data_IF_177899868506
#
_entry.id   IF_177899868506
#
_cell.length_a   1.000
_cell.length_b   1.000
_cell.length_c   1.000
_cell.angle_alpha   90.00
_cell.angle_beta   90.00
_cell.angle_gamma   90.00
#
_symmetry.space_group_name_H-M   'P 1'
#
loop_
_entity.id
_entity.type
_entity.pdbx_description
1 polymer ?
#
# COMPACT_ATOMS: atom_id res chain seq x y z
N UNK A 1 41.92 42.31 32.57
CA UNK A 1 41.81 40.99 32.21
C UNK A 1 42.33 39.85 32.74
N UNK A 2 43.85 39.54 32.39
CA UNK A 2 44.60 38.24 33.35
C UNK A 2 44.64 38.12 34.59
N UNK A 3 44.01 39.11 35.23
CA UNK A 3 44.06 38.72 37.03
C UNK A 3 42.83 38.15 37.29
N UNK A 4 41.87 38.61 36.80
CA UNK A 4 40.20 37.87 36.40
C UNK A 4 40.23 36.51 36.27
N UNK A 5 40.64 35.99 35.43
CA UNK A 5 40.46 34.88 34.84
C UNK A 5 42.14 33.94 35.61
N UNK A 6 42.93 34.52 36.32
CA UNK A 6 43.58 33.99 37.20
C UNK A 6 42.77 33.20 38.38
N UNK A 7 41.68 34.10 38.86
CA UNK A 7 41.36 34.05 39.87
C UNK A 7 40.17 32.61 39.46
N UNK A 8 39.27 32.51 37.97
CA UNK A 8 38.71 31.89 37.84
C UNK A 8 38.90 30.55 37.84
N UNK A 9 40.14 30.31 37.39
CA UNK A 9 40.66 28.63 37.15
C UNK A 9 41.37 28.25 38.48
N UNK A 10 40.85 29.03 39.60
CA UNK A 10 41.56 28.14 41.03
C UNK A 10 40.24 27.49 41.45
N UNK A 11 39.16 27.23 41.16
CA UNK A 11 37.61 26.70 41.91
C UNK A 11 37.85 25.20 41.88
N UNK A 12 37.42 24.32 42.61
CA UNK A 12 36.86 22.90 42.34
C UNK A 12 35.79 22.91 42.20
N UNK A 13 35.20 22.01 41.05
CA UNK A 13 33.95 21.74 41.08
C UNK A 13 33.69 20.13 41.74
N UNK A 14 32.79 19.77 42.61
CA UNK A 14 32.51 18.55 43.23
C UNK A 14 31.18 18.25 42.45
N UNK A 15 31.57 17.56 41.74
CA UNK A 15 30.53 16.05 41.49
C UNK A 15 30.51 15.12 41.51
N UNK A 16 29.34 14.60 42.34
CA UNK A 16 29.68 13.24 42.83
C UNK A 16 29.77 12.86 44.12
N UNK A 17 30.08 14.16 44.95
CA UNK A 17 31.21 13.51 46.08
C UNK A 17 32.56 13.88 45.82
N UNK A 18 32.85 13.90 44.32
CA UNK A 18 34.80 14.20 44.52
C UNK A 18 35.11 15.41 43.43
N UNK A 19 35.89 15.75 43.86
CA UNK A 19 36.64 17.59 43.88
C UNK A 19 37.38 17.48 42.60
N UNK A 20 36.68 18.25 41.09
CA UNK A 20 37.30 17.93 40.40
C UNK A 20 38.26 19.44 40.03
N UNK A 21 39.35 19.79 39.53
CA UNK A 21 39.66 21.01 38.80
C UNK A 21 38.78 21.82 37.90
N UNK A 22 38.64 22.60 38.21
CA UNK A 22 37.66 23.76 36.91
C UNK A 22 38.94 23.11 35.64
N UNK A 23 40.25 23.27 35.69
CA UNK A 23 40.83 22.81 34.12
C UNK A 23 40.33 21.80 33.86
N UNK A 24 40.26 20.94 34.35
CA UNK A 24 39.66 19.57 34.20
C UNK A 24 38.04 19.64 33.17
N UNK A 25 37.18 20.16 34.19
CA UNK A 25 35.89 20.52 33.12
C UNK A 25 35.85 21.67 31.81
N UNK A 26 37.11 22.30 31.94
CA UNK A 26 37.19 23.25 30.68
C UNK A 26 38.06 22.16 29.60
N UNK A 27 39.10 21.70 29.70
CA UNK A 27 39.28 20.34 29.14
C UNK A 27 38.84 19.61 28.11
N UNK A 28 37.48 19.03 29.12
CA UNK A 28 36.39 18.32 28.71
C UNK A 28 35.41 19.01 27.56
N UNK A 29 35.06 20.40 28.27
CA UNK A 29 34.57 21.14 27.17
C UNK A 29 35.11 21.42 25.93
N UNK A 30 36.35 21.28 25.76
CA UNK A 30 37.20 21.69 24.59
C UNK A 30 37.42 20.40 23.67
N UNK A 31 37.21 19.22 24.13
CA UNK A 31 37.36 17.94 23.88
C UNK A 31 35.25 17.46 23.02
N UNK A 32 34.50 18.35 23.77
CA UNK A 32 32.91 17.96 22.93
C UNK A 32 32.71 18.67 21.76
N UNK A 33 33.87 19.89 21.46
CA UNK A 33 33.64 20.60 20.51
C UNK A 33 34.54 20.65 19.11
N UNK A 34 34.96 19.16 19.21
CA UNK A 34 36.67 19.53 18.67
C UNK A 34 36.70 17.60 17.80
N UNK A 35 35.61 17.31 17.86
CA UNK A 35 35.08 15.90 17.39
C UNK A 35 34.77 15.36 15.75
N UNK A 36 35.74 15.88 15.48
CA UNK A 36 35.74 15.16 13.39
C UNK A 36 37.24 15.48 13.23
N UNK A 37 38.34 15.54 13.65
CA UNK A 37 39.64 15.62 13.04
C UNK A 37 41.05 15.00 13.81
N UNK A 38 40.58 14.50 15.31
CA UNK A 38 42.04 13.80 16.24
C UNK A 38 41.84 12.92 16.72
N UNK A 39 40.97 11.76 15.99
CA UNK A 39 41.38 10.36 16.47
C UNK A 39 43.48 9.24 15.98
N UNK A 40 44.07 10.03 16.53
CA UNK A 40 45.09 9.34 16.14
C UNK A 40 45.87 9.43 17.50
N UNK A 41 45.61 8.32 18.23
CA UNK A 41 46.12 7.96 20.11
C UNK A 41 45.89 8.66 20.73
N UNK A 42 44.35 8.03 21.73
CA UNK A 42 44.57 8.20 23.26
C UNK A 42 44.31 6.61 23.81
N UNK A 43 44.51 5.59 24.43
CA UNK A 43 43.58 4.91 25.47
C UNK A 43 42.77 3.78 24.52
N UNK A 44 42.92 2.51 24.68
CA UNK A 44 42.06 1.63 24.74
C UNK A 44 40.63 2.18 25.91
N UNK A 45 39.40 2.00 25.71
CA UNK A 45 38.70 2.21 26.28
C UNK A 45 38.28 0.67 25.83
N UNK A 46 38.24 -0.20 27.33
CA UNK A 46 37.74 -1.43 27.14
C UNK A 46 36.77 -1.49 28.09
N UNK A 47 35.79 -1.50 27.44
CA UNK A 47 34.30 -2.22 28.09
C UNK A 47 33.49 -2.92 27.35
N UNK A 48 33.18 -4.38 27.77
CA UNK A 48 32.34 -4.77 27.37
C UNK A 48 30.92 -3.97 27.36
N UNK A 49 30.55 -3.55 26.31
CA UNK A 49 29.28 -3.69 26.15
C UNK A 49 28.35 -4.64 25.69
N UNK A 50 27.74 -4.99 26.20
CA UNK A 50 26.39 -5.94 25.66
C UNK A 50 25.61 -4.85 24.78
N UNK A 51 25.94 -5.53 23.18
CA UNK A 51 25.19 -4.61 22.17
C UNK A 51 23.69 -5.54 21.61
N UNK A 52 22.39 -5.35 22.65
CA UNK A 52 21.77 -5.97 21.49
C UNK A 52 20.94 -4.98 19.96
N UNK A 53 20.75 -6.57 19.80
CA UNK A 53 20.46 -6.33 18.33
C UNK A 53 19.58 -5.41 18.34
N UNK A 54 19.50 -4.71 17.40
CA UNK A 54 18.17 -3.38 17.19
C UNK A 54 16.77 -3.84 16.73
N UNK A 55 17.21 -4.72 15.72
CA UNK A 55 16.21 -5.72 14.81
C UNK A 55 16.68 -7.23 15.04
N UNK A 56 15.31 -7.99 15.65
CA UNK A 56 15.34 -9.14 15.26
C UNK A 56 14.39 -9.84 14.45
N UNK A 57 14.93 -11.15 13.76
CA UNK A 57 14.08 -11.56 13.19
C UNK A 57 13.29 -12.91 13.89
N UNK A 58 12.25 -12.59 13.64
CA UNK A 58 11.05 -13.34 14.50
C UNK A 58 10.80 -14.61 13.44
N UNK A 59 11.08 -16.19 14.03
CA UNK A 59 10.76 -17.51 13.02
C UNK A 59 12.22 -17.83 12.72
N UNK A 60 13.32 -17.46 13.43
CA UNK A 60 14.92 -18.28 13.01
C UNK A 60 15.22 -17.57 11.33
N UNK A 61 16.56 -17.46 11.03
CA UNK A 61 17.28 -17.15 10.36
C UNK A 61 17.92 -18.33 8.88
N UNK A 62 17.43 -19.57 9.07
CA UNK A 62 18.14 -20.70 8.18
C UNK A 62 16.31 -21.23 7.84
N UNK A 63 16.99 -21.62 6.68
CA UNK A 63 15.51 -21.81 5.45
C UNK A 63 16.10 -23.12 4.89
N UNK A 64 15.32 -24.13 4.80
CA UNK A 64 15.67 -25.44 4.07
C UNK A 64 14.16 -25.79 3.36
N UNK A 65 14.75 -25.93 1.90
CA UNK A 65 13.33 -26.31 0.93
C UNK A 65 14.15 -27.79 0.37
N UNK A 66 12.62 -28.36 0.76
CA UNK A 66 13.19 -29.49 -0.15
C UNK A 66 12.16 -29.81 -0.93
N UNK A 67 12.15 -29.07 -1.85
CA UNK A 67 11.57 -28.36 -3.33
C UNK A 67 12.14 -29.82 -4.38
N UNK A 68 11.22 -30.63 -4.13
CA UNK A 68 11.31 -32.32 -5.48
C UNK A 68 10.62 -31.57 -7.08
N UNK A 69 9.99 -29.90 -6.92
CA UNK A 69 9.61 -29.47 -7.89
C UNK A 69 10.64 -28.15 -8.24
N UNK A 70 11.17 -28.28 -9.74
CA UNK A 70 11.27 -27.28 -10.63
C UNK A 70 10.67 -26.41 -11.22
N UNK A 71 10.50 -24.90 -10.84
CA UNK A 71 9.64 -23.74 -11.72
C UNK A 71 8.56 -23.33 -10.36
N UNK A 72 8.73 -23.70 -9.13
CA UNK A 72 8.30 -23.23 -8.11
C UNK A 72 8.37 -22.12 -7.63
N UNK A 73 7.36 -21.04 -7.38
CA UNK A 73 7.68 -20.26 -6.75
C UNK A 73 7.44 -20.12 -4.76
N UNK A 74 8.27 -20.13 -3.92
CA UNK A 74 8.04 -20.20 -2.39
C UNK A 74 8.31 -18.68 -2.19
N UNK A 75 6.98 -18.68 -1.18
CA UNK A 75 7.08 -17.27 -0.12
C UNK A 75 6.48 -17.69 1.11
N UNK A 76 7.46 -17.11 1.72
CA UNK A 76 7.37 -17.24 3.24
C UNK A 76 7.35 -15.81 4.00
N UNK A 77 6.33 -15.76 5.11
CA UNK A 77 6.12 -14.32 5.85
C UNK A 77 7.12 -14.57 6.75
N UNK A 78 7.63 -13.19 6.87
CA UNK A 78 8.34 -13.18 8.24
C UNK A 78 8.01 -11.90 9.04
N UNK A 79 8.61 -11.89 10.29
CA UNK A 79 8.40 -10.24 11.19
C UNK A 79 9.72 -9.88 11.60
N UNK A 80 9.95 -8.89 11.16
CA UNK A 80 11.42 -8.14 11.82
C UNK A 80 10.31 -6.85 12.98
N UNK A 81 11.17 -7.54 14.37
CA UNK A 81 10.87 -6.65 15.48
C UNK A 81 11.96 -5.39 15.76
N UNK A 82 11.31 -4.45 15.88
CA UNK A 82 12.52 -3.35 16.08
C UNK A 82 12.32 -2.89 17.66
N UNK A 83 13.52 -2.99 17.98
CA UNK A 83 13.43 -2.72 19.29
C UNK A 83 14.74 -1.65 19.88
N UNK A 84 14.27 -0.71 18.51
CA UNK A 84 15.03 0.29 18.17
C UNK A 84 14.16 1.59 18.59
N UNK A 85 14.48 2.65 19.36
CA UNK A 85 14.09 3.90 20.04
C UNK A 85 14.18 5.12 18.38
N UNK A 86 14.64 4.52 17.63
CA UNK A 86 14.81 5.25 16.49
C UNK A 86 14.80 4.13 15.03
N UNK A 87 13.81 4.69 13.69
CA UNK A 87 13.98 3.56 12.30
C UNK A 87 15.54 3.27 11.92
N UNK A 88 15.33 2.13 11.78
CA UNK A 88 16.75 1.71 11.39
C UNK A 88 16.67 1.21 9.87
N UNK A 89 17.73 1.71 9.04
CA UNK A 89 17.41 0.84 7.61
C UNK A 89 18.03 -0.48 8.04
N UNK A 90 17.52 -1.37 7.42
CA UNK A 90 18.36 -2.75 7.30
C UNK A 90 18.22 -3.41 5.52
N UNK A 91 19.50 -4.41 5.59
CA UNK A 91 19.46 -4.97 3.90
C UNK A 91 19.56 -6.38 4.34
N UNK A 92 19.11 -7.15 3.45
CA UNK A 92 18.92 -8.36 3.53
C UNK A 92 20.37 -8.97 2.70
N UNK A 93 21.02 -10.56 3.25
CA UNK A 93 21.60 -11.07 2.41
C UNK A 93 21.74 -12.73 2.53
N UNK A 94 21.28 -13.18 1.59
CA UNK A 94 20.85 -14.29 1.02
C UNK A 94 22.01 -15.50 0.64
N UNK A 95 22.72 -16.29 1.80
CA UNK A 95 23.41 -17.25 0.79
C UNK A 95 22.71 -18.97 0.76
N UNK A 96 23.25 -19.57 0.06
CA UNK A 96 22.96 -21.11 -0.38
C UNK A 96 23.82 -22.21 0.49
N UNK A 97 23.46 -22.97 0.46
CA UNK A 97 24.10 -24.46 0.86
C UNK A 97 23.34 -25.03 0.67
N UNK A 98 23.82 -26.13 -0.83
CA UNK A 98 23.57 -27.13 -1.38
C UNK A 98 24.21 -28.46 -1.02
N UNK A 99 23.23 -29.17 -0.60
CA UNK A 99 23.52 -30.85 -0.17
C UNK A 99 24.23 -31.39 -0.67
N UNK A 100 25.41 -31.76 -0.79
CA UNK A 100 26.18 -32.68 -1.71
C UNK A 100 26.06 -33.77 -1.67
N UNK A 101 25.58 -34.65 -2.24
CA UNK A 101 25.71 -36.35 -2.66
C UNK A 101 25.89 -36.06 -4.06
N UNK A 102 26.43 -35.34 -4.57
CA UNK A 102 27.23 -35.89 -5.96
C UNK A 102 28.69 -35.81 -6.04
N UNK A 103 29.35 -36.91 -7.02
CA UNK A 103 30.61 -37.24 -6.96
C UNK A 103 31.51 -36.75 -7.26
N UNK A 104 31.15 -35.14 -8.19
CA UNK A 104 31.85 -34.34 -8.63
C UNK A 104 32.06 -32.81 -8.38
N UNK A 105 32.92 -32.45 -7.12
CA UNK A 105 32.49 -31.02 -6.41
C UNK A 105 32.76 -29.92 -7.15
N UNK A 106 33.13 -30.02 -8.98
CA UNK A 106 33.39 -29.28 -9.71
C UNK A 106 32.37 -28.54 -10.40
N UNK A 107 31.04 -28.88 -10.47
CA UNK A 107 29.98 -28.39 -11.01
C UNK A 107 29.13 -27.59 -10.04
N UNK A 108 29.48 -27.28 -8.89
CA UNK A 108 29.23 -26.13 -8.11
C UNK A 108 29.42 -25.78 -7.16
N UNK A 109 30.37 -24.39 -7.79
CA UNK A 109 31.28 -23.43 -6.96
C UNK A 109 30.32 -22.79 -6.58
N UNK A 110 29.47 -22.56 -5.16
CA UNK A 110 28.47 -22.11 -4.04
C UNK A 110 27.59 -21.02 -4.67
N UNK A 111 27.38 -20.70 -5.69
CA UNK A 111 26.56 -19.68 -6.33
C UNK A 111 25.07 -20.24 -6.47
N UNK A 112 24.23 -19.66 -5.52
CA UNK A 112 22.41 -19.76 -5.88
C UNK A 112 21.74 -19.88 -7.40
N UNK A 113 22.43 -20.78 -8.47
CA UNK A 113 22.56 -20.06 -9.63
C UNK A 113 21.52 -21.45 -9.86
N UNK A 114 20.02 -20.34 -10.55
CA UNK A 114 18.84 -20.79 -10.97
C UNK A 114 17.73 -20.56 -9.22
N UNK A 115 18.14 -19.77 -8.32
CA UNK A 115 17.56 -19.21 -7.18
C UNK A 115 17.39 -17.93 -7.42
N UNK A 116 16.13 -17.63 -7.61
CA UNK A 116 16.40 -15.94 -7.49
C UNK A 116 15.73 -15.80 -6.22
N UNK A 117 15.84 -14.87 -5.06
CA UNK A 117 15.71 -14.88 -4.11
C UNK A 117 15.23 -13.03 -3.65
N UNK A 118 14.01 -12.90 -3.90
CA UNK A 118 13.53 -11.37 -3.37
C UNK A 118 12.90 -11.45 -2.37
N UNK A 119 13.07 -9.91 -1.93
CA UNK A 119 12.48 -9.75 -0.14
C UNK A 119 10.91 -8.40 -0.84
N UNK A 120 10.17 -9.08 -0.30
CA UNK A 120 8.19 -7.83 -0.66
C UNK A 120 8.25 -7.44 0.74
N UNK A 121 8.12 -6.40 1.03
CA UNK A 121 7.52 -5.52 2.14
C UNK A 121 6.01 -6.20 2.26
N UNK A 122 5.31 -6.62 3.55
CA UNK A 122 4.00 -6.35 3.80
C UNK A 122 3.39 -4.68 4.28
N UNK A 123 2.69 -4.31 3.35
CA UNK A 123 2.19 -3.18 3.54
C UNK A 123 1.21 -2.72 4.63
N UNK A 124 1.30 -3.02 6.09
CA UNK A 124 0.61 -2.89 6.98
C UNK A 124 -0.33 -1.78 7.18
N UNK A 125 0.02 -0.68 6.27
CA UNK A 125 -0.62 0.51 6.23
C UNK A 125 -1.22 0.65 4.85
N UNK A 126 -1.98 -1.06 3.94
CA UNK A 126 -2.83 -0.66 2.89
C UNK A 126 -3.86 -1.45 3.48
N UNK A 127 -4.78 -0.74 2.85
CA UNK A 127 -6.54 -0.70 3.41
C UNK A 127 -7.18 0.43 4.06
N UNK A 128 -8.23 0.32 4.07
CA UNK A 128 -8.67 1.47 4.51
C UNK A 128 -8.34 1.53 6.12
N UNK A 129 -8.04 2.75 6.90
CA UNK A 129 -7.97 3.52 8.06
C UNK A 129 -8.90 4.75 8.35
N UNK A 130 -10.11 3.99 9.42
CA UNK A 130 -10.96 5.06 9.51
C UNK A 130 -10.30 6.27 11.04
N UNK A 131 -9.20 5.65 11.45
CA UNK A 131 -9.01 6.30 12.91
C UNK A 131 -8.59 7.79 12.73
N UNK A 132 -8.64 8.09 11.51
CA UNK A 132 -8.06 9.64 11.09
C UNK A 132 -9.25 10.53 10.62
N UNK A 133 -10.41 9.89 10.63
CA UNK A 133 -11.87 10.03 10.54
C UNK A 133 -11.90 11.63 11.03
N UNK A 134 -12.18 12.62 10.63
CA UNK A 134 -12.85 14.10 10.69
C UNK A 134 -13.59 14.79 10.43
N UNK A 135 -14.57 15.55 10.58
CA UNK A 135 -15.18 16.40 9.34
C UNK A 135 -15.23 17.63 10.22
N UNK A 136 -15.10 18.96 9.20
CA UNK A 136 -15.20 20.42 9.17
C UNK A 136 -16.23 20.34 9.92
N UNK A 137 -16.49 21.66 10.03
CA UNK A 137 -17.68 22.61 11.00
C UNK A 137 -18.35 23.33 9.40
N UNK A 138 -19.57 22.71 9.51
CA UNK A 138 -20.51 23.23 8.02
C UNK A 138 -21.84 23.45 8.09
N UNK A 139 -22.94 23.69 8.24
CA UNK A 139 -24.41 23.82 7.66
C UNK A 139 -24.95 22.19 8.15
N UNK A 140 -25.42 21.96 8.98
CA UNK A 140 -25.96 20.93 9.45
C UNK A 140 -27.33 20.35 8.30
N UNK A 141 -27.68 19.05 8.00
CA UNK A 141 -28.47 18.72 7.12
C UNK A 141 -29.24 17.33 8.36
N UNK A 142 -30.48 18.22 8.49
CA UNK A 142 -31.23 17.16 9.10
C UNK A 142 -32.43 16.43 8.86
N UNK A 143 -32.83 16.58 7.50
CA UNK A 143 -33.98 16.13 7.03
C UNK A 143 -33.81 15.69 5.76
N UNK A 144 -33.40 16.20 4.74
CA UNK A 144 -33.31 16.21 3.24
C UNK A 144 -32.20 16.49 2.64
N UNK A 145 -31.14 15.43 2.62
CA UNK A 145 -30.22 15.90 1.68
C UNK A 145 -30.25 16.62 0.42
N UNK A 146 -31.10 16.04 -0.48
CA UNK A 146 -31.01 16.74 -1.74
C UNK A 146 -31.78 17.75 -1.48
N UNK A 147 -32.32 18.38 -0.86
CA UNK A 147 -32.97 19.52 -0.89
C UNK A 147 -31.83 20.40 -0.21
N UNK A 148 -30.89 20.30 0.95
CA UNK A 148 -29.73 21.30 0.93
C UNK A 148 -28.75 20.83 0.15
N UNK A 149 -28.42 19.90 -0.28
CA UNK A 149 -27.49 19.87 -1.94
C UNK A 149 -27.87 20.91 -3.03
N UNK A 150 -29.69 21.00 -3.38
CA UNK A 150 -30.06 21.73 -3.92
C UNK A 150 -29.71 23.76 -3.70
N UNK A 151 -29.77 23.97 -2.20
CA UNK A 151 -29.63 25.01 -1.39
C UNK A 151 -28.15 25.63 -1.31
N UNK A 152 -27.18 24.61 -1.02
CA UNK A 152 -26.07 24.62 -1.24
C UNK A 152 -25.19 25.70 -2.12
N UNK A 153 -24.17 26.86 -1.71
CA UNK A 153 -23.49 27.02 -2.99
C UNK A 153 -22.24 26.52 -2.97
N UNK A 154 -21.73 27.18 -4.05
CA UNK A 154 -20.24 26.08 -4.43
C UNK A 154 -19.27 26.27 -3.30
N UNK A 155 -18.89 25.52 -2.89
CA UNK A 155 -17.77 25.85 -1.62
C UNK A 155 -18.47 25.10 -0.44
N UNK A 156 -19.10 25.21 0.13
CA UNK A 156 -20.31 24.51 1.22
C UNK A 156 -20.10 23.57 1.61
N UNK A 157 -20.07 23.62 3.09
CA UNK A 157 -19.85 22.23 3.60
C UNK A 157 -21.02 21.63 4.37
N UNK A 158 -21.46 20.52 4.23
CA UNK A 158 -22.44 19.95 4.38
C UNK A 158 -22.74 19.04 5.24
N UNK A 159 -23.31 18.92 6.86
CA UNK A 159 -22.75 17.85 7.68
C UNK A 159 -23.63 17.04 8.18
N UNK A 160 -24.11 16.05 7.54
CA UNK A 160 -25.27 14.95 7.51
C UNK A 160 -25.32 14.56 8.71
N UNK A 161 -26.51 14.65 9.41
CA UNK A 161 -26.66 14.10 11.20
C UNK A 161 -27.24 12.36 10.80
N UNK A 162 -26.66 11.38 11.97
CA UNK A 162 -26.72 10.15 12.04
C UNK A 162 -28.14 9.93 11.22
N UNK A 163 -28.89 10.31 11.27
CA UNK A 163 -30.54 8.79 11.71
C UNK A 163 -31.41 9.46 10.19
N UNK A 164 -30.81 9.56 8.78
CA UNK A 164 -30.92 9.90 8.03
C UNK A 164 -30.76 8.26 6.43
N UNK A 165 -31.82 8.21 6.03
CA UNK A 165 -31.96 6.96 4.71
C UNK A 165 -32.32 8.13 4.00
N UNK A 166 -31.56 8.32 2.93
CA UNK A 166 -31.06 9.18 1.42
C UNK A 166 -31.69 8.21 0.47
N UNK A 167 -32.47 8.34 -0.55
CA UNK A 167 -32.33 7.74 -1.81
C UNK A 167 -31.36 8.56 -2.97
N UNK A 168 -30.76 7.91 -3.50
CA UNK A 168 -29.57 8.22 -4.45
C UNK A 168 -29.87 9.46 -4.73
N UNK A 169 -28.48 10.00 -4.49
CA UNK A 169 -28.29 11.56 -4.50
C UNK A 169 -27.47 11.71 -5.67
N UNK A 170 -28.21 13.42 -6.13
CA UNK A 170 -27.55 14.15 -7.66
C UNK A 170 -26.93 15.09 -6.77
N UNK A 171 -25.60 15.03 -6.69
CA UNK A 171 -24.33 15.95 -6.20
C UNK A 171 -24.27 17.11 -7.77
N UNK A 172 -24.70 18.09 -8.03
CA UNK A 172 -24.48 19.04 -9.36
C UNK A 172 -24.00 20.78 -8.90
N UNK A 173 -23.52 20.34 -7.90
CA UNK A 173 -22.56 21.36 -7.09
C UNK A 173 -21.06 21.02 -6.74
N UNK A 174 -20.16 21.83 -6.82
CA UNK A 174 -18.61 21.79 -6.11
C UNK A 174 -19.44 21.97 -4.27
N UNK A 175 -19.13 20.84 -3.65
CA UNK A 175 -19.17 20.73 -2.37
C UNK A 175 -18.74 19.64 -1.68
N UNK A 176 -18.74 20.51 -0.49
CA UNK A 176 -18.56 18.49 0.93
C UNK A 176 -19.30 18.53 1.36
N UNK A 177 -19.43 16.94 1.10
CA UNK A 177 -21.32 16.47 1.72
C UNK A 177 -19.96 15.45 3.00
N UNK A 178 -20.30 16.17 3.58
CA UNK A 178 -19.34 14.70 5.15
C UNK A 178 -20.60 14.48 6.03
N UNK A 179 -20.57 12.97 6.62
CA UNK A 179 -21.46 12.54 7.80
C UNK A 179 -20.94 13.30 8.83
N UNK A 180 -21.77 13.42 10.06
CA UNK A 180 -20.87 14.01 11.31
C UNK A 180 -20.10 12.86 12.00
N UNK A 181 -21.15 11.67 11.75
CA UNK A 181 -19.47 11.08 12.19
C UNK A 181 -19.48 9.39 11.28
N UNK A 182 -18.68 9.00 11.62
CA UNK A 182 -17.71 7.78 10.70
C UNK A 182 -18.84 6.68 10.35
N UNK A 183 -19.38 6.06 9.32
CA UNK A 183 -20.10 5.37 9.15
C UNK A 183 -21.86 6.09 9.62
N UNK A 184 -22.08 7.04 9.33
CA UNK A 184 -22.83 7.79 9.77
C UNK A 184 -24.06 7.50 8.35
N UNK A 185 -25.05 8.72 8.28
CA UNK A 185 -26.31 7.87 7.24
C UNK A 185 -26.37 7.26 6.19
N UNK A 186 -27.25 6.43 5.86
CA UNK A 186 -27.55 5.78 5.36
C UNK A 186 -28.09 6.40 4.13
N UNK A 187 -27.17 6.18 2.43
CA UNK A 187 -27.58 6.52 1.42
C UNK A 187 -27.77 5.38 0.15
N UNK A 188 -28.79 5.17 -0.54
CA UNK A 188 -28.16 4.50 -1.48
C UNK A 188 -27.34 4.67 -2.81
N UNK A 189 -26.77 5.78 -2.94
CA UNK A 189 -25.55 6.25 -3.49
C UNK A 189 -25.46 7.32 -4.06
N UNK A 190 -24.29 8.06 -4.81
CA UNK A 190 -24.16 9.37 -4.88
C UNK A 190 -23.59 9.21 -6.81
N UNK A 191 -24.37 10.12 -6.94
CA UNK A 191 -24.31 10.26 -8.59
C UNK A 191 -23.67 12.23 -8.75
N UNK A 192 -22.62 12.21 -9.02
CA UNK A 192 -21.06 13.26 -9.20
C UNK A 192 -21.44 13.53 -10.61
N UNK A 193 -21.59 14.71 -10.77
CA UNK A 193 -21.40 15.73 -11.72
C UNK A 193 -21.72 16.95 -11.71
N UNK A 194 -20.39 17.56 -10.63
CA UNK A 194 -19.89 18.40 -10.13
C UNK A 194 -18.48 18.36 -10.26
N UNK A 195 -17.82 19.05 -10.11
CA UNK A 195 -16.27 19.35 -10.16
C UNK A 195 -15.80 19.46 -8.91
N UNK A 196 -14.60 19.46 -7.91
CA UNK A 196 -14.00 19.42 -6.31
C UNK A 196 -15.16 19.01 -5.63
N UNK A 197 -16.08 18.11 -5.68
CA UNK A 197 -16.54 17.31 -5.08
C UNK A 197 -16.16 15.98 -3.77
N UNK A 198 -16.68 16.76 -2.50
CA UNK A 198 -16.09 15.74 -1.60
C UNK A 198 -17.25 14.59 -0.95
N UNK A 199 -16.94 13.50 -0.85
CA UNK A 199 -18.58 12.55 0.14
C UNK A 199 -17.30 12.26 0.76
N UNK A 200 -18.02 11.98 2.17
CA UNK A 200 -16.92 11.32 3.43
C UNK A 200 -17.83 11.00 4.49
N UNK A 201 -17.74 9.79 4.80
CA UNK A 201 -18.32 9.40 6.22
C UNK A 201 -19.20 8.44 6.13
N UNK A 202 -19.74 7.77 4.47
CA UNK A 202 -21.13 7.70 4.63
C UNK A 202 -21.69 6.10 5.12
N UNK A 203 -22.92 5.59 5.08
CA UNK A 203 -22.88 4.05 4.83
C UNK A 203 -23.68 4.10 3.57
N UNK A 204 -22.64 3.58 2.07
CA UNK A 204 -23.61 3.81 0.89
C UNK A 204 -23.71 1.93 0.76
N UNK A 205 -25.17 2.50 0.36
CA UNK A 205 -26.14 0.30 0.42
C UNK A 205 -26.75 0.50 -0.26
N UNK A 206 -27.36 -0.47 -1.11
CA UNK A 206 -28.19 -1.09 -2.60
C UNK A 206 -27.37 -0.59 -4.09
N UNK A 207 -26.95 0.93 -3.89
CA UNK A 207 -26.75 1.28 -5.01
C UNK A 207 -27.70 2.04 -5.73
N UNK A 208 -27.35 2.41 -6.85
CA UNK A 208 -28.77 2.88 -8.02
C UNK A 208 -28.45 2.73 -9.44
N UNK A 209 -29.35 2.17 -10.00
CA UNK A 209 -29.50 2.05 -11.90
C UNK A 209 -28.79 3.39 -12.44
N UNK A 210 -27.21 3.28 -12.72
CA UNK A 210 -27.30 4.50 -13.39
C UNK A 210 -27.58 4.50 -14.84
N UNK A 211 -27.84 6.22 -15.07
CA UNK A 211 -28.72 6.29 -16.24
C UNK A 211 -28.69 5.19 -17.69
N UNK A 212 -29.38 4.74 -18.20
CA UNK A 212 -29.60 4.06 -19.55
C UNK A 212 -28.19 3.34 -19.69
N UNK A 213 -27.73 2.85 -18.54
CA UNK A 213 -26.54 1.79 -18.67
C UNK A 213 -27.39 0.34 -18.00
N UNK A 214 -28.33 0.12 -17.10
CA UNK A 214 -28.61 -1.10 -16.54
C UNK A 214 -27.12 -1.54 -15.55
N UNK A 215 -26.21 -0.45 -15.29
CA UNK A 215 -25.38 -0.71 -14.13
C UNK A 215 -25.86 -0.20 -13.27
N UNK A 216 -25.68 -0.78 -11.74
CA UNK A 216 -25.83 -0.68 -10.41
C UNK A 216 -24.38 0.06 -9.69
N UNK A 217 -24.47 1.04 -9.12
CA UNK A 217 -23.26 1.66 -9.11
C UNK A 217 -23.58 2.24 -7.13
N UNK A 218 -22.66 2.11 -6.27
CA UNK A 218 -23.01 2.80 -5.12
C UNK A 218 -22.14 4.46 -5.16
N UNK A 219 -21.15 4.63 -5.68
CA UNK A 219 -20.91 5.87 -6.35
C UNK A 219 -20.40 6.27 -7.67
N UNK A 220 -20.97 7.33 -8.50
CA UNK A 220 -20.75 7.52 -9.54
C UNK A 220 -20.04 8.81 -9.66
N UNK A 221 -19.18 9.22 -10.20
CA UNK A 221 -18.34 10.67 -10.73
C UNK A 221 -18.93 10.14 -12.20
N UNK A 222 -19.39 10.80 -13.04
CA UNK A 222 -19.51 11.39 -14.19
C UNK A 222 -18.93 12.68 -14.71
N UNK A 223 -18.72 12.52 -16.26
CA UNK A 223 -18.14 13.69 -16.91
C UNK A 223 -17.51 14.97 -16.60
N UNK A 224 -18.30 15.57 -15.94
CA UNK A 224 -18.10 17.08 -14.96
C UNK A 224 -17.67 16.97 -13.45
N UNK A 225 -17.28 15.66 -13.45
CA UNK A 225 -16.87 15.64 -11.59
C UNK A 225 -15.78 15.36 -11.57
N UNK A 226 -14.59 16.24 -12.36
CA UNK A 226 -13.72 16.71 -12.23
C UNK A 226 -12.81 16.69 -10.32
N UNK A 227 -11.94 16.28 -9.94
CA UNK A 227 -11.17 16.09 -8.61
C UNK A 227 -12.49 16.31 -7.81
N UNK A 228 -13.02 15.10 -7.75
CA UNK A 228 -13.92 14.19 -6.76
C UNK A 228 -13.48 13.88 -5.90
N UNK A 229 -13.75 13.79 -4.49
CA UNK A 229 -12.81 13.01 -3.26
C UNK A 229 -14.06 12.24 -2.77
N UNK A 230 -13.82 10.91 -2.99
CA UNK A 230 -14.47 9.60 -2.75
C UNK A 230 -14.14 9.29 -1.07
N UNK A 231 -14.52 9.43 0.18
CA UNK A 231 -13.27 8.90 1.45
C UNK A 231 -13.63 8.30 2.48
N UNK A 232 -13.42 7.79 3.29
CA UNK A 232 -14.22 7.28 4.66
C UNK A 232 -15.69 6.89 4.69
N UNK A 233 -15.96 6.23 3.31
CA UNK A 233 -16.70 5.48 2.96
C UNK A 233 -16.83 3.95 3.46
N UNK A 234 -18.71 3.50 3.78
CA UNK A 234 -18.31 2.20 3.97
C UNK A 234 -19.35 1.73 2.96
N UNK A 235 -18.88 1.34 1.57
CA UNK A 235 -19.72 1.38 0.50
C UNK A 235 -19.97 -0.61 0.62
N UNK A 236 -20.89 -0.82 0.72
CA UNK A 236 -21.60 -2.44 0.73
C UNK A 236 -22.72 -2.57 0.00
N UNK A 237 -23.17 -3.87 -0.22
CA UNK A 237 -24.39 -4.89 -0.82
C UNK A 237 -24.84 -3.90 -1.84
N UNK A 238 -24.06 -3.77 -2.69
CA UNK A 238 -24.59 -3.41 -4.01
C UNK A 238 -24.72 -4.42 -4.81
N UNK A 239 -25.86 -4.67 -5.26
CA UNK A 239 -26.00 -6.04 -6.24
C UNK A 239 -27.05 -5.44 -7.11
N UNK A 240 -26.94 -6.10 -8.44
CA UNK A 240 -27.64 -6.27 -9.72
C UNK A 240 -27.53 -7.45 -10.94
N UNK A 241 -28.25 -7.07 -11.76
CA UNK A 241 -28.50 -8.54 -12.53
C UNK A 241 -27.01 -7.67 -13.57
N UNK A 242 -27.00 -6.62 -13.66
CA UNK A 242 -25.99 -5.93 -15.14
C UNK A 242 -25.05 -5.85 -14.05
N UNK A 243 -24.11 -4.92 -14.93
CA UNK A 243 -22.51 -4.66 -14.56
C UNK A 243 -22.53 -3.61 -13.12
N UNK A 244 -22.40 -4.88 -12.11
CA UNK A 244 -22.04 -3.87 -10.40
C UNK A 244 -20.99 -3.48 -10.08
N UNK A 245 -20.85 -2.14 -9.47
CA UNK A 245 -19.85 -1.05 -9.11
C UNK A 245 -19.78 -0.81 -7.51
N UNK A 246 -18.84 -0.95 -6.61
CA UNK A 246 -18.98 0.28 -5.77
C UNK A 246 -18.59 1.32 -5.80
N UNK A 247 -17.51 1.53 -6.61
CA UNK A 247 -17.48 2.90 -6.99
C UNK A 247 -17.26 2.87 -9.31
N UNK A 248 -17.76 4.20 -9.61
CA UNK A 248 -17.20 4.07 -10.84
C UNK A 248 -17.00 5.53 -11.00
N UNK A 249 -15.17 5.32 -11.60
CA UNK A 249 -15.18 6.86 -12.20
C UNK A 249 -15.37 6.90 -13.50
N UNK A 250 -16.03 7.87 -14.01
CA UNK A 250 -16.50 7.74 -15.79
C UNK A 250 -16.44 9.09 -16.19
N UNK A 251 -15.18 9.31 -17.12
CA UNK A 251 -14.94 10.27 -18.14
C UNK A 251 -14.44 11.60 -16.78
N UNK A 252 -14.34 11.36 -15.38
CA UNK A 252 -14.10 12.58 -14.86
C UNK A 252 -12.34 12.16 -13.70
N UNK A 253 -12.22 12.48 -12.95
CA UNK A 253 -10.80 12.48 -12.31
C UNK A 253 -11.14 12.14 -10.81
N UNK A 254 -10.76 11.82 -10.06
CA UNK A 254 -11.35 11.41 -8.56
C UNK A 254 -10.15 10.57 -7.62
N UNK A 255 -9.96 10.67 -6.32
CA UNK A 255 -9.80 10.41 -5.70
C UNK A 255 -10.66 9.35 -4.69
N UNK A 256 -10.71 8.16 -4.57
CA UNK A 256 -11.39 7.14 -4.12
C UNK A 256 -10.00 6.67 -3.09
N UNK A 257 -10.35 6.95 -2.10
CA UNK A 257 -9.15 6.60 -0.73
C UNK A 257 -9.94 6.29 0.24
N UNK A 258 -9.42 5.82 1.75
CA UNK A 258 -9.60 5.16 2.76
C UNK A 258 -11.44 4.87 2.80
N UNK A 259 -12.27 3.75 1.67
CA UNK A 259 -13.02 3.29 1.98
C UNK A 259 -12.86 1.40 2.16
N UNK A 260 -13.92 1.54 2.68
CA UNK A 260 -14.20 0.12 2.71
C UNK A 260 -15.19 -0.69 2.08
N UNK A 261 -15.05 -1.15 0.70
CA UNK A 261 -16.11 -1.40 0.17
C UNK A 261 -15.96 -3.08 -0.13
N UNK A 262 -17.36 -3.46 0.22
CA UNK A 262 -17.64 -4.86 0.38
C UNK A 262 -19.08 -5.21 -0.15
N UNK A 263 -19.11 -6.50 -0.31
CA UNK A 263 -20.12 -7.41 -0.86
C UNK A 263 -20.80 -6.81 -2.41
N UNK A 264 -19.60 -6.57 -3.09
CA UNK A 264 -20.22 -6.49 -4.69
C UNK A 264 -20.77 -7.52 -5.22
N UNK A 265 -22.17 -7.34 -5.70
CA UNK A 265 -22.39 -8.65 -6.47
C UNK A 265 -23.35 -8.28 -7.70
N UNK A 266 -22.51 -8.90 -8.64
CA UNK A 266 -23.67 -9.06 -10.28
C UNK A 266 -23.59 -10.63 -10.67
N UNK A 267 -25.40 -10.82 -11.20
CA UNK A 267 -25.87 -12.27 -10.91
C UNK A 267 -25.45 -12.46 -12.87
N UNK A 268 -25.09 -11.78 -13.69
CA UNK A 268 -25.32 -11.76 -14.31
C UNK A 268 -24.21 -10.93 -15.46
N UNK A 269 -23.21 -10.29 -15.33
CA UNK A 269 -22.43 -9.73 -15.87
C UNK A 269 -20.98 -9.49 -14.84
N UNK A 270 -20.56 -8.45 -15.13
CA UNK A 270 -19.19 -7.88 -14.48
C UNK A 270 -19.31 -7.35 -12.98
N UNK A 271 -18.71 -7.79 -12.06
CA UNK A 271 -18.63 -7.05 -10.47
C UNK A 271 -17.13 -5.78 -10.34
N UNK A 272 -17.08 -5.30 -9.74
CA UNK A 272 -15.93 -3.82 -9.44
C UNK A 272 -16.24 -3.56 -8.31
N UNK A 273 -15.00 -3.80 -7.84
CA UNK A 273 -14.82 -2.57 -6.13
C UNK A 273 -14.96 -1.04 -6.65
N UNK A 274 -13.89 -1.15 -7.45
CA UNK A 274 -13.57 0.32 -7.93
C UNK A 274 -13.48 -0.02 -9.68
N UNK A 275 -13.83 0.77 -10.52
CA UNK A 275 -14.00 0.82 -11.95
C UNK A 275 -13.49 1.78 -12.76
N UNK A 276 -12.44 2.44 -12.61
CA UNK A 276 -12.02 3.53 -13.30
C UNK A 276 -12.33 3.23 -14.98
N UNK A 277 -13.13 4.07 -15.86
CA UNK A 277 -13.26 3.69 -16.99
C UNK A 277 -13.30 5.73 -18.39
N UNK A 278 -13.05 5.03 -19.39
CA UNK A 278 -13.32 5.85 -19.78
C UNK A 278 -12.05 7.35 -19.95
N UNK A 279 -12.55 8.02 -20.55
CA UNK A 279 -11.47 9.42 -20.61
C UNK A 279 -10.90 9.92 -19.06
N UNK A 280 -11.34 8.92 -18.42
CA UNK A 280 -10.64 9.60 -16.72
C UNK A 280 -9.23 9.48 -16.69
N UNK A 281 -8.65 10.59 -16.31
CA UNK A 281 -7.23 11.06 -15.84
C UNK A 281 -7.13 10.96 -14.65
N UNK A 282 -5.85 10.88 -14.42
CA UNK A 282 -4.76 10.67 -12.83
C UNK A 282 -5.77 10.81 -12.17
N UNK A 283 -6.81 9.56 -12.02
CA UNK A 283 -7.51 8.61 -11.29
C UNK A 283 -6.96 8.12 -9.85
N UNK A 284 -6.84 8.20 -8.76
CA UNK A 284 -5.76 7.69 -7.82
C UNK A 284 -6.89 7.00 -7.13
N UNK A 285 -6.90 5.67 -6.44
CA UNK A 285 -7.36 4.86 -6.20
C UNK A 285 -6.67 4.29 -4.68
N UNK A 286 -6.41 4.71 -3.75
CA UNK A 286 -5.32 4.51 -2.78
C UNK A 286 -6.20 4.00 -1.69
N UNK A 287 -5.50 3.05 -0.41
CA UNK A 287 -5.50 3.04 0.88
C UNK A 287 -7.34 2.31 1.34
N UNK A 288 -8.00 2.07 0.09
CA UNK A 288 -9.33 1.18 0.42
C UNK A 288 -8.89 -0.28 0.85
N UNK A 289 -9.88 -1.00 1.35
CA UNK A 289 -10.54 -2.27 1.57
C UNK A 289 -11.58 -2.53 0.90
N UNK A 290 -11.21 -3.63 -0.09
CA UNK A 290 -12.18 -4.00 -1.17
C UNK A 290 -12.32 -5.91 -1.01
N UNK A 291 -13.36 -5.85 -0.63
CA UNK A 291 -13.58 -7.68 -0.38
C UNK A 291 -14.63 -7.84 -0.75
N UNK A 292 -15.09 -9.46 -0.92
CA UNK A 292 -16.62 -9.49 -1.72
C UNK A 292 -17.15 -9.48 -2.38
N UNK A 293 -16.09 -9.08 -3.30
CA UNK A 293 -16.59 -8.78 -5.40
C UNK A 293 -16.85 -10.16 -5.90
N UNK A 294 -17.97 -10.34 -6.50
CA UNK A 294 -18.70 -11.69 -7.10
C UNK A 294 -19.56 -11.49 -8.21
N UNK A 295 -19.37 -12.05 -9.09
CA UNK A 295 -19.52 -11.90 -10.64
C UNK A 295 -19.32 -12.32 -11.63
N UNK A 296 -20.13 -12.86 -12.53
CA UNK A 296 -19.62 -13.45 -14.14
C UNK A 296 -17.90 -13.57 -14.45
N UNK A 297 -17.38 -12.25 -14.00
CA UNK A 297 -16.00 -11.38 -14.39
C UNK A 297 -15.52 -10.94 -12.94
N UNK A 298 -14.97 -10.67 -11.98
CA UNK A 298 -14.62 -9.80 -10.88
C UNK A 298 -13.31 -9.44 -10.75
N UNK A 299 -13.48 -7.63 -10.53
CA UNK A 299 -12.03 -7.25 -10.41
C UNK A 299 -12.72 -6.48 -9.25
N UNK A 300 -11.46 -6.32 -8.13
CA UNK A 300 -10.82 -5.56 -7.22
C UNK A 300 -11.25 -3.81 -7.47
N UNK A 301 -9.86 -3.77 -8.59
CA UNK A 301 -10.01 -2.53 -8.76
C UNK A 301 -10.11 -2.32 -10.82
N UNK A 302 -10.55 -2.45 -11.57
CA UNK A 302 -10.50 -2.21 -12.76
C UNK A 302 -10.42 -0.70 -13.35
N UNK A 303 -9.34 -1.12 -14.70
CA UNK A 303 -8.78 0.31 -15.37
C UNK A 303 -9.54 -0.25 -16.69
N UNK A 304 -9.99 0.17 -17.21
CA UNK A 304 -10.97 -0.15 -18.33
C UNK A 304 -11.22 0.90 -19.32
N UNK A 305 -11.36 0.57 -20.59
CA UNK A 305 -11.48 1.47 -22.00
C UNK A 305 -12.89 1.05 -22.60
N UNK A 306 -13.26 0.34 -22.53
CA UNK A 306 -14.62 -0.37 -22.41
C UNK A 306 -15.88 0.46 -23.01
N UNK A 307 -16.22 0.56 -24.73
CA UNK A 307 -17.32 1.26 -25.35
C UNK A 307 -18.11 1.28 -24.45
N UNK A 308 -18.47 2.49 -23.61
CA UNK A 308 -20.09 2.54 -22.95
C UNK A 308 -20.85 2.31 -23.81
N UNK A 309 -22.65 1.76 -23.80
CA UNK A 309 -23.51 1.65 -24.96
C UNK A 309 -23.97 3.28 -25.07
N UNK A 310 -22.73 4.09 -24.79
CA UNK A 310 -23.71 5.34 -25.59
C UNK A 310 -22.85 6.40 -26.45
N UNK A 311 -22.08 4.96 -27.25
CA UNK A 311 -21.09 5.15 -28.58
C UNK A 311 -19.82 6.18 -28.23
N UNK A 312 -19.41 6.64 -27.05
CA UNK A 312 -18.60 7.41 -27.22
C UNK A 312 -17.23 6.26 -26.80
N UNK A 313 -15.92 6.29 -27.10
CA UNK A 313 -15.04 6.07 -26.75
C UNK A 313 -13.62 6.87 -26.30
N UNK A 314 -13.12 6.48 -25.47
CA UNK A 314 -11.91 6.95 -24.34
C UNK A 314 -11.52 6.05 -23.50
N UNK A 315 -10.05 6.81 -23.18
CA UNK A 315 -9.02 5.34 -22.67
C UNK A 315 -8.40 6.01 -21.39
N UNK A 316 -8.71 5.33 -19.92
CA UNK A 316 -8.24 6.13 -18.78
C UNK A 316 -6.32 6.69 -18.97
N UNK A 317 -6.18 7.37 -18.18
CA UNK A 317 -4.21 7.43 -18.20
C UNK A 317 -4.12 8.14 -16.87
N UNK A 318 -3.00 7.85 -16.60
CA UNK A 318 -2.27 8.24 -15.57
C UNK A 318 -3.20 7.52 -14.30
N UNK A 319 -3.36 6.52 -14.20
CA UNK A 319 -4.35 5.99 -13.04
C UNK A 319 -3.05 5.89 -12.03
N UNK A 320 -3.22 5.61 -11.13
CA UNK A 320 -2.65 5.24 -9.68
C UNK A 320 -3.37 4.35 -9.04
N UNK A 321 -2.84 3.51 -8.61
CA UNK A 321 -3.24 2.21 -7.24
C UNK A 321 -2.55 1.43 -6.48
N UNK A 322 -2.84 2.23 -5.48
CA UNK A 322 -1.76 2.29 -4.64
C UNK A 322 -2.08 1.84 -2.62
N UNK A 323 -1.25 1.82 -1.91
CA UNK A 323 -1.80 0.90 -0.78
C UNK A 323 -3.42 0.37 -0.18
N UNK A 324 -3.68 -0.09 -1.20
CA UNK A 324 -5.10 -1.13 -1.25
C UNK A 324 -5.07 -2.61 -0.54
N UNK A 325 -5.66 -2.69 0.38
CA UNK A 325 -6.40 -4.30 0.31
C UNK A 325 -7.25 -4.29 -0.26
N UNK A 326 -6.58 -5.65 -1.13
CA UNK A 326 -7.67 -6.29 -2.16
C UNK A 326 -8.14 -7.85 -1.74
N UNK A 327 -8.86 -8.54 -1.16
CA UNK A 327 -9.07 -9.51 -1.08
C UNK A 327 -10.36 -10.22 -2.07
N UNK A 328 -10.46 -11.28 -1.63
CA UNK A 328 -12.15 -12.19 -1.67
C UNK A 328 -12.85 -11.87 -3.16
N UNK A 329 -12.24 -11.30 -4.16
CA UNK A 329 -12.80 -11.41 -5.30
C UNK A 329 -12.94 -12.68 -6.53
N UNK A 330 -13.72 -12.81 -6.36
CA UNK A 330 -14.63 -13.89 -7.55
C UNK A 330 -15.12 -13.72 -8.48
N UNK A 331 -14.47 -14.37 -9.65
CA UNK A 331 -15.32 -14.86 -10.84
C UNK A 331 -16.32 -15.90 -11.31
N UNK A 332 -17.34 -15.91 -11.74
CA UNK A 332 -17.73 -17.82 -11.88
C UNK A 332 -17.34 -18.00 -13.20
N UNK A 333 -16.72 -17.26 -14.28
CA UNK A 333 -16.30 -17.43 -15.27
C UNK A 333 -14.69 -17.36 -15.56
N UNK A 334 -14.56 -16.48 -14.79
CA UNK A 334 -13.13 -15.68 -15.01
C UNK A 334 -12.59 -15.79 -13.46
N UNK A 335 -11.22 -16.30 -13.13
CA UNK A 335 -10.61 -16.28 -12.10
C UNK A 335 -10.98 -14.39 -11.21
N UNK A 336 -11.19 -14.25 -10.18
CA UNK A 336 -11.25 -12.99 -9.52
C UNK A 336 -10.02 -12.53 -9.67
N UNK A 337 -10.02 -11.34 -10.22
CA UNK A 337 -8.75 -10.46 -10.11
C UNK A 337 -8.13 -9.07 -9.28
N UNK A 338 -7.08 -9.03 -8.53
CA UNK A 338 -7.51 -7.67 -7.73
C UNK A 338 -7.22 -6.37 -8.66
N UNK A 339 -6.31 -6.37 -9.33
CA UNK A 339 -6.40 -5.09 -10.51
C UNK A 339 -5.86 -5.93 -12.08
N UNK A 340 -7.42 -5.00 -12.82
CA UNK A 340 -7.38 -5.32 -14.45
C UNK A 340 -7.04 -4.01 -14.83
N UNK A 341 -6.80 -4.01 -16.00
CA UNK A 341 -5.94 -3.21 -16.87
C UNK A 341 -6.59 -3.59 -18.28
N UNK A 342 -7.53 -2.94 -18.71
CA UNK A 342 -8.03 -3.16 -19.85
C UNK A 342 -7.35 -1.90 -21.26
N UNK A 343 -7.58 -2.07 -22.41
CA UNK A 343 -6.58 -1.20 -23.62
C UNK A 343 -6.29 -0.07 -23.59
N UNK A 344 -5.22 0.71 -23.87
CA UNK A 344 -5.43 1.99 -24.56
C UNK A 344 -4.90 2.73 -23.07
N UNK A 345 -5.41 2.27 -21.85
CA UNK A 345 -4.79 2.59 -20.24
C UNK A 345 -3.68 2.93 -20.10
N UNK A 346 -2.76 4.18 -20.43
CA UNK A 346 -1.14 4.53 -20.09
C UNK A 346 -0.87 5.52 -20.23
N UNK A 347 0.15 5.47 -19.04
CA UNK A 347 0.50 4.42 -18.18
C UNK A 347 -0.35 4.13 -16.91
N UNK A 348 -0.13 3.27 -16.29
CA UNK A 348 -0.86 2.79 -14.72
C UNK A 348 -0.20 1.98 -14.18
N UNK A 349 -0.42 3.23 -13.16
CA UNK A 349 0.77 2.01 -11.90
C UNK A 349 0.42 1.60 -10.79
N UNK A 350 0.73 0.14 -10.41
CA UNK A 350 0.18 -0.29 -9.87
C UNK A 350 0.92 -0.42 -8.38
N UNK A 351 0.76 -0.25 -7.33
CA UNK A 351 2.05 0.07 -6.19
C UNK A 351 1.81 -0.32 -4.53
N UNK A 352 2.36 -1.17 -3.72
CA UNK A 352 3.01 -1.14 -2.01
C UNK A 352 0.87 -1.83 -1.94
N UNK A 353 0.15 -2.20 -2.73
CA UNK A 353 -1.25 -3.09 -2.48
C UNK A 353 -0.58 -4.52 -1.94
N UNK A 354 -1.77 -4.56 -0.90
CA UNK A 354 -2.00 -6.21 -0.75
C UNK A 354 -3.03 -6.91 -1.82
N UNK A 355 -2.55 -7.77 -2.58
CA UNK A 355 -3.45 -8.77 -2.83
C UNK A 355 -3.63 -10.02 -3.03
N UNK A 356 -4.82 -10.36 -2.29
CA UNK A 356 -5.14 -11.57 -1.76
C UNK A 356 -6.48 -13.03 -2.52
N UNK A 357 -6.08 -12.44 -4.34
CA UNK A 357 -6.99 -12.68 -5.22
C UNK A 357 -6.35 -13.99 -5.97
N UNK A 358 -7.41 -14.61 -6.80
CA UNK A 358 -6.79 -15.69 -7.48
C UNK A 358 -5.72 -15.38 -8.76
N UNK A 359 -6.42 -13.77 -9.21
CA UNK A 359 -5.48 -13.50 -10.01
C UNK A 359 -4.82 -12.07 -9.46
N UNK A 360 -3.28 -11.56 -9.60
CA UNK A 360 -3.04 -10.58 -8.57
C UNK A 360 -3.47 -9.45 -10.21
N UNK A 361 -2.57 -9.21 -10.92
CA UNK A 361 -2.44 -8.22 -11.83
C UNK A 361 -3.02 -8.68 -13.21
N UNK A 362 -4.10 -8.37 -13.79
CA UNK A 362 -4.08 -8.83 -15.18
C UNK A 362 -4.21 -7.25 -16.09
N UNK A 363 -3.49 -7.79 -17.45
CA UNK A 363 -3.33 -6.60 -18.55
C UNK A 363 -3.44 -7.31 -19.81
N UNK A 364 -4.07 -6.53 -20.49
CA UNK A 364 -4.48 -6.56 -21.77
C UNK A 364 -4.10 -5.77 -22.69
N UNK A 365 -4.04 -5.56 -24.15
CA UNK A 365 -4.03 -4.79 -25.41
C UNK A 365 -3.14 -3.55 -25.44
N UNK A 366 -1.47 -4.30 -25.62
CA UNK A 366 -0.62 -2.96 -25.71
C UNK A 366 -0.43 -2.01 -24.38
N UNK A 367 -1.10 -2.39 -23.61
CA UNK A 367 -1.04 -1.25 -22.19
C UNK A 367 0.50 -1.84 -21.46
N UNK A 368 1.27 -1.02 -21.03
CA UNK A 368 2.11 -0.80 -19.92
C UNK A 368 1.54 -0.35 -18.39
N UNK A 369 1.47 -1.83 -17.50
CA UNK A 369 1.28 -1.74 -16.16
C UNK A 369 2.51 -1.21 -15.71
N UNK A 370 3.03 -0.35 -14.59
CA UNK A 370 4.24 -0.13 -14.16
C UNK A 370 4.03 -1.40 -12.54
N UNK A 371 4.23 -2.14 -12.15
CA UNK A 371 3.90 -2.65 -10.95
C UNK A 371 5.44 -2.91 -10.33
N UNK A 372 4.92 -2.50 -8.61
CA UNK A 372 5.95 -1.97 -7.94
C UNK A 372 5.55 -2.72 -6.66
N UNK A 373 6.57 -3.32 -6.12
CA UNK A 373 6.21 -3.76 -4.32
C UNK A 373 4.89 -3.99 -3.93
N UNK A 374 4.39 -4.89 -5.06
CA UNK A 374 3.18 -5.30 -4.39
C UNK A 374 3.33 -6.80 -2.83
N UNK A 375 2.41 -6.74 -2.76
CA UNK A 375 1.79 -8.25 -1.71
C UNK A 375 0.98 -8.99 -1.84
N UNK A 376 1.04 -10.51 -2.51
CA UNK A 376 0.27 -11.73 -3.40
C UNK A 376 0.20 -12.48 -2.41
N UNK A 377 0.54 -12.08 -1.26
CA UNK A 377 -0.22 -13.57 -0.11
C UNK A 377 1.06 -14.77 -0.05
N UNK A 378 0.71 -16.02 -0.21
CA UNK A 378 1.83 -17.29 -0.23
C UNK A 378 1.60 -18.14 -0.87
N UNK A 379 0.52 -17.70 -2.06
CA UNK A 379 0.47 -18.71 -2.95
C UNK A 379 1.26 -18.70 -4.15
N UNK A 380 2.12 -17.34 -4.10
CA UNK A 380 2.61 -17.15 -5.41
C UNK A 380 2.34 -15.79 -5.95
N UNK A 381 2.66 -15.04 -7.08
CA UNK A 381 2.91 -14.05 -8.12
C UNK A 381 1.78 -14.58 -9.16
N UNK A 382 0.41 -14.02 -8.97
CA UNK A 382 0.14 -14.46 -10.49
C UNK A 382 -0.03 -13.47 -11.47
N UNK A 383 0.82 -13.46 -12.38
CA UNK A 383 0.06 -11.95 -13.46
C UNK A 383 -0.28 -12.49 -14.74
N UNK A 384 -1.53 -12.19 -15.28
CA UNK A 384 -1.84 -12.63 -16.50
C UNK A 384 -1.60 -11.55 -17.63
N UNK A 385 -0.43 -11.85 -18.07
CA UNK A 385 -0.32 -10.98 -19.41
C UNK A 385 -1.14 -11.13 -20.59
N UNK A 386 -1.90 -10.77 -21.20
CA UNK A 386 -2.68 -11.36 -22.36
C UNK A 386 -1.93 -9.81 -23.69
N UNK A 387 -1.66 -10.54 -24.82
CA UNK A 387 -2.07 -9.82 -26.13
C UNK A 387 -0.17 -9.47 -25.90
N UNK A 388 -0.25 -8.21 -26.38
CA UNK A 388 1.45 -7.30 -26.38
C UNK A 388 1.42 -6.51 -25.32
N UNK A 389 0.62 -6.71 -24.03
CA UNK A 389 0.89 -6.44 -22.99
C UNK A 389 1.80 -6.21 -22.35
N UNK A 390 2.42 -5.28 -21.44
CA UNK A 390 3.62 -5.35 -20.51
C UNK A 390 3.35 -4.98 -19.01
N UNK A 391 3.84 -5.75 -18.04
CA UNK A 391 3.83 -5.77 -16.51
C UNK A 391 5.34 -5.18 -16.14
N UNK A 392 5.49 -4.42 -16.06
CA UNK A 392 7.08 -4.21 -15.31
C UNK A 392 7.05 -4.00 -13.97
N UNK A 393 7.43 -5.36 -13.63
CA UNK A 393 7.37 -5.52 -12.23
C UNK A 393 8.86 -5.35 -11.39
N UNK A 394 8.83 -4.28 -10.97
CA UNK A 394 9.75 -4.16 -9.74
C UNK A 394 9.60 -4.67 -8.34
N UNK A 395 10.01 -5.60 -7.69
CA UNK A 395 9.46 -6.37 -7.12
C UNK A 395 10.74 -5.98 -5.50
N UNK A 396 10.38 -5.05 -4.38
CA UNK A 396 10.80 -4.31 -2.90
C UNK A 396 12.31 -4.56 -3.41
N UNK A 397 13.28 -3.68 -3.66
CA UNK A 397 14.63 -2.80 -3.22
C UNK A 397 15.40 -4.00 -1.69
N UNK A 398 16.50 -4.77 -2.00
CA UNK A 398 16.95 -5.55 -0.23
C UNK A 398 16.73 -4.61 0.74
N UNK A 399 16.74 -3.05 0.72
CA UNK A 399 16.75 -1.96 1.79
C UNK A 399 15.42 -2.12 2.46
N UNK A 400 15.30 -2.03 3.29
CA UNK A 400 13.55 -1.68 4.10
C UNK A 400 13.90 -0.53 5.47
N UNK A 401 12.67 0.40 5.65
CA UNK A 401 12.95 0.68 6.60
C UNK A 401 12.43 0.44 8.38
N UNK A 402 12.97 -0.25 8.83
CA UNK A 402 11.84 -0.60 10.12
C UNK A 402 11.48 0.62 11.01
N UNK A 403 10.52 0.64 11.24
CA UNK A 403 10.01 1.96 12.11
C UNK A 403 10.58 1.26 13.54
N UNK A 404 11.09 3.05 14.56
CA UNK A 404 10.60 2.31 16.04
C UNK A 404 10.06 1.39 16.96
N UNK A 405 10.15 0.63 17.45
CA UNK A 405 9.78 0.27 18.37
C UNK A 405 8.24 -0.70 17.34
N UNK A 406 8.49 -0.83 16.32
CA UNK A 406 7.01 -1.30 15.63
C UNK A 406 7.62 -2.87 15.09
N UNK A 407 6.29 -3.75 14.74
CA UNK A 407 6.60 -5.25 13.93
C UNK A 407 6.35 -4.56 12.50
N UNK A 408 7.28 -5.09 11.55
CA UNK A 408 7.12 -4.98 10.45
C UNK A 408 7.20 -5.97 9.51
N UNK A 409 6.52 -6.44 8.74
CA UNK A 409 5.90 -7.80 8.30
C UNK A 409 6.64 -8.06 6.85
N UNK A 410 7.33 -9.01 6.32
CA UNK A 410 8.39 -8.71 4.75
C UNK A 410 7.71 -10.62 4.17
N UNK A 411 7.77 -11.17 2.99
CA UNK A 411 7.94 -12.28 3.01
C UNK A 411 9.39 -12.03 2.14
N UNK A 412 9.69 -13.54 1.96
CA UNK A 412 10.84 -13.95 1.30
C UNK A 412 10.72 -14.65 -0.32
N UNK A 413 10.70 -14.33 -1.14
CA UNK A 413 10.28 -14.87 -2.27
C UNK A 413 11.22 -15.74 -2.73
N UNK A 414 11.36 -17.09 -2.70
CA UNK A 414 12.10 -17.58 -3.83
C UNK A 414 11.71 -18.62 -5.25
N UNK A 415 12.48 -18.27 -6.13
CA UNK A 415 12.11 -18.28 -7.73
C UNK A 415 13.06 -19.50 -7.82
N UNK A 416 12.67 -20.90 -8.32
CA UNK A 416 13.34 -21.76 -8.73
C UNK A 416 13.46 -21.96 -10.16
N UNK A 417 14.65 -22.01 -11.03
CA UNK A 417 14.99 -22.24 -12.36
C UNK A 417 14.10 -23.28 -12.53
N UNK A 418 13.24 -23.53 -14.26
CA UNK A 418 12.73 -24.97 -14.37
C UNK A 418 14.28 -25.79 -14.64
N UNK A 419 14.98 -25.36 -14.50
CA UNK A 419 16.21 -26.48 -15.26
C UNK A 419 17.08 -26.45 -13.74
N UNK A 420 16.44 -26.41 -13.06
CA UNK A 420 17.12 -26.58 -11.25
C UNK A 420 17.36 -27.62 -11.46
N UNK A 421 18.52 -28.66 -10.65
CA UNK A 421 18.72 -30.29 -10.76
C UNK A 421 17.24 -30.29 -9.41
N UNK A 422 16.84 -31.56 -9.21
CA UNK A 422 15.78 -31.47 -7.98
C UNK A 422 16.79 -32.18 -6.99
N UNK A 423 17.14 -31.52 -5.79
CA UNK A 423 17.91 -31.95 -4.58
C UNK A 423 17.54 -30.83 -3.84
N UNK A 424 18.40 -31.25 -2.31
CA UNK A 424 17.66 -30.42 -1.19
C UNK A 424 18.82 -29.20 -1.13
N UNK A 425 18.00 -27.48 -0.98
CA UNK A 425 18.65 -26.22 -0.82
C UNK A 425 18.34 -25.67 0.77
N UNK A 426 19.42 -25.24 1.06
CA UNK A 426 19.28 -24.56 2.23
C UNK A 426 19.70 -23.69 1.79
N UNK A 427 18.69 -22.08 2.05
CA UNK A 427 18.79 -20.83 1.87
C UNK A 427 19.01 -20.55 3.78
N UNK A 428 19.59 -19.11 3.83
CA UNK A 428 20.28 -18.84 4.97
C UNK A 428 20.19 -17.07 4.87
N UNK A 429 19.07 -16.56 4.87
CA UNK A 429 18.80 -15.00 5.13
C UNK A 429 19.18 -14.71 6.05
N UNK A 430 20.17 -13.55 6.26
CA UNK A 430 20.83 -12.66 7.31
C UNK A 430 20.51 -10.94 7.17
N UNK A 431 20.23 -10.63 8.21
CA UNK A 431 19.88 -9.05 8.34
C UNK A 431 20.77 -8.25 8.64
N UNK A 432 21.25 -7.27 7.74
CA UNK A 432 22.37 -6.70 7.43
C UNK A 432 21.74 -4.84 7.94
N UNK A 433 23.03 -4.42 8.27
CA UNK A 433 22.81 -2.57 8.39
C UNK A 433 22.53 -2.26 7.01
N UNK A 434 21.82 -0.94 6.36
CA UNK A 434 22.06 -0.73 5.18
C UNK A 434 23.02 0.23 4.47
N UNK A 435 23.74 0.07 3.40
CA UNK A 435 24.80 0.60 3.19
C UNK A 435 26.30 0.11 4.13
N UNK A 436 26.29 -1.00 4.25
CA UNK A 436 27.29 -1.96 5.20
C UNK A 436 27.71 -2.18 3.67
N UNK A 437 28.62 -1.33 2.79
CA UNK A 437 30.00 -1.59 1.93
C UNK A 437 30.55 -2.60 2.38
N UNK A 438 30.94 -4.02 2.18
CA UNK A 438 31.75 -5.14 2.61
C UNK A 438 32.78 -4.78 2.30
N UNK A 439 33.50 -4.33 3.05
CA UNK A 439 35.11 -3.86 3.26
C UNK A 439 35.49 -5.38 3.33
N UNK A 440 36.48 -5.03 1.71
CA UNK A 440 37.07 -6.73 1.30
C UNK A 440 38.24 -7.19 2.51
#
# INVERSE_FOLDING_TARGET
>A
MKEHAKKALKHDFEVAGKTIPTLAVIALLFVGTGSAALLSSFGTVSGTADVDQAVELTGGSDFSFDTNQAGETVIETRTLQSNADVSTQIGFETTCNGTTETTNPADFSGDCKGIDTRYVEYFDDAGHEFSDYSHQSGTPVTSDLQTAINKASSGDVLVVEENGGYNNVTVNKSITIVAKNQGGPTVDGFDISASDVTVKGFNITDGFEAQNSGNFVGVRVNNDGDNAVITHNHIHGISGSGATKGVQVFRGDAAVRNNHIEGIESTGSGAYGVLVQHDSKDATVSQNTVEGVNGVWAFGVDIDDAATGDGTTGSPSNALVEYNHIDTVTGDSYLGTAVGVEAAASPVDVQNNIMLTASDIESKNDVTVNASNNWFGTDGINLDQQDSSTIDASWADADTTVEANSDDKFGIVNEFAINLKPDTYSLTTSITAAGAEETP
#
